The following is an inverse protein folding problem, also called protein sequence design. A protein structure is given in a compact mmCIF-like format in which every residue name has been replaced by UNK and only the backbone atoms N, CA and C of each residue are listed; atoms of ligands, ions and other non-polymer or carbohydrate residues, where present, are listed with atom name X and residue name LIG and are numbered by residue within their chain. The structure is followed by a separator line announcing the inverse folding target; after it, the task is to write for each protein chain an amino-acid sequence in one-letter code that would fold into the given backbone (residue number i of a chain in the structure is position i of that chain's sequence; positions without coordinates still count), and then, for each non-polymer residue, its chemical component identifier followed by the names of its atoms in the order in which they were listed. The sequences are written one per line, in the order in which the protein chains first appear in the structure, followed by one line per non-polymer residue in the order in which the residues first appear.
data_IF_499063402270
#
_entry.id   IF_499063402270
#
_cell.length_a   1.000
_cell.length_b   1.000
_cell.length_c   1.000
_cell.angle_alpha   90.00
_cell.angle_beta   90.00
_cell.angle_gamma   90.00
#
_symmetry.space_group_name_H-M   'P 1'
#
loop_
_entity.id
_entity.type
_entity.pdbx_description
1 polymer ?
#
# COMPACT_ATOMS: atom_id res chain seq x y z
N UNK A 1 -8.59 60.16 19.15
CA UNK A 1 -8.01 59.56 18.55
C UNK A 1 -6.93 58.12 18.72
N UNK A 2 -6.12 57.90 19.93
CA UNK A 2 -5.68 56.68 20.23
C UNK A 2 -5.79 55.51 21.06
N UNK A 3 -7.25 55.27 20.78
CA UNK A 3 -8.18 54.10 20.97
C UNK A 3 -8.67 53.29 20.09
N UNK A 4 -8.81 54.13 18.65
CA UNK A 4 -9.58 53.47 17.34
C UNK A 4 -7.75 52.44 16.91
N UNK A 5 -6.65 53.18 17.09
CA UNK A 5 -5.60 52.38 16.55
C UNK A 5 -5.29 51.46 17.32
N UNK A 6 -5.11 51.37 18.90
CA UNK A 6 -5.28 50.45 19.85
C UNK A 6 -6.26 48.97 19.45
N UNK A 7 -7.28 49.30 18.98
CA UNK A 7 -8.25 48.21 18.74
C UNK A 7 -7.98 47.68 17.19
N UNK A 8 -7.33 48.53 16.49
CA UNK A 8 -7.13 47.97 15.12
C UNK A 8 -5.63 47.21 15.06
N UNK A 9 -4.70 47.96 15.67
CA UNK A 9 -3.38 46.83 16.00
C UNK A 9 -3.74 45.65 16.72
N UNK A 10 -4.55 45.49 18.07
CA UNK A 10 -5.41 44.48 18.53
C UNK A 10 -5.74 43.44 17.79
N UNK A 11 -6.91 43.66 16.79
CA UNK A 11 -7.46 43.02 15.92
C UNK A 11 -6.20 42.11 14.59
N UNK A 12 -5.33 43.28 14.33
CA UNK A 12 -4.34 42.19 12.96
C UNK A 12 -3.36 41.50 14.06
N UNK A 13 -3.24 41.12 15.46
CA UNK A 13 -2.31 40.54 16.22
C UNK A 13 -2.80 39.74 16.26
N UNK A 14 -4.48 39.24 16.53
CA UNK A 14 -5.16 37.96 16.37
C UNK A 14 -5.63 37.05 14.98
N UNK A 15 -5.17 38.37 13.66
CA UNK A 15 -5.03 37.34 12.59
C UNK A 15 -3.88 36.87 12.41
N UNK A 16 -2.91 36.84 12.62
CA UNK A 16 -1.45 36.03 12.03
C UNK A 16 -1.58 34.64 13.02
N UNK A 17 -2.04 33.99 14.14
CA UNK A 17 -2.13 32.90 14.39
C UNK A 17 -2.79 31.75 13.21
N UNK A 18 -2.82 32.00 12.04
CA UNK A 18 -3.50 30.85 11.26
C UNK A 18 -2.06 29.56 11.29
N UNK A 19 -2.06 28.73 11.82
CA UNK A 19 -1.56 27.63 11.65
C UNK A 19 -1.69 26.59 10.31
N UNK A 20 -1.33 26.74 9.76
CA UNK A 20 -1.83 26.52 8.44
C UNK A 20 -1.99 24.77 8.73
N UNK A 21 -2.86 23.77 8.53
CA UNK A 21 -2.85 22.65 9.14
C UNK A 21 -2.15 21.67 7.76
N UNK A 22 -1.49 20.81 7.87
CA UNK A 22 -1.46 20.03 7.16
C UNK A 22 -1.91 19.06 7.12
N UNK A 23 -2.59 18.85 6.05
CA UNK A 23 -3.30 17.50 5.70
C UNK A 23 -2.18 16.16 4.82
N UNK A 24 -1.81 15.59 5.94
CA UNK A 24 -0.71 14.20 4.82
C UNK A 24 -1.54 13.75 3.75
N UNK A 25 -1.11 13.58 2.91
CA UNK A 25 -1.43 12.94 1.34
C UNK A 25 -1.70 14.09 0.33
N UNK A 26 -2.09 15.48 0.99
CA UNK A 26 -2.97 16.92 0.30
C UNK A 26 -1.61 17.11 -0.50
N UNK A 27 -0.21 16.95 -0.97
CA UNK A 27 0.92 17.08 -0.97
C UNK A 27 2.15 16.45 -1.75
N UNK A 28 2.67 16.62 -2.61
CA UNK A 28 3.77 15.20 -2.79
C UNK A 28 4.86 15.70 -1.82
N UNK A 29 4.80 14.27 -1.72
CA UNK A 29 6.47 14.37 -0.81
C UNK A 29 7.19 14.48 -1.84
N UNK A 30 8.26 15.09 -1.87
CA UNK A 30 9.85 14.95 -2.50
C UNK A 30 10.70 13.83 -2.05
N UNK A 31 11.20 12.91 -2.83
CA UNK A 31 11.76 12.01 -2.68
C UNK A 31 13.06 12.10 -3.09
N UNK A 32 14.65 12.12 -2.75
CA UNK A 32 16.22 11.91 -3.32
C UNK A 32 16.26 10.57 -3.63
N UNK A 33 17.29 10.59 -4.31
CA UNK A 33 17.81 8.68 -4.50
C UNK A 33 18.18 8.68 -3.84
N UNK A 34 17.73 6.76 -3.23
CA UNK A 34 18.11 6.43 -2.26
C UNK A 34 17.38 6.91 -1.04
N UNK A 35 16.57 7.78 -0.70
CA UNK A 35 15.67 7.79 0.16
C UNK A 35 14.83 6.44 0.62
N UNK A 36 14.29 6.17 1.71
CA UNK A 36 13.36 5.01 2.29
C UNK A 36 12.04 5.29 1.84
N UNK A 37 11.26 4.39 1.35
CA UNK A 37 10.14 4.02 0.89
C UNK A 37 9.67 3.08 1.46
N UNK A 38 8.68 3.03 2.41
CA UNK A 38 7.86 2.10 3.08
C UNK A 38 6.76 1.84 2.72
N UNK A 39 6.15 0.42 2.55
CA UNK A 39 5.00 0.10 2.04
C UNK A 39 4.59 -0.40 3.31
N UNK A 40 3.22 -0.13 3.50
CA UNK A 40 1.76 0.03 4.44
C UNK A 40 1.10 -1.24 3.89
N UNK A 41 0.18 -1.82 4.78
CA UNK A 41 -0.94 -2.83 4.59
C UNK A 41 -2.00 -2.39 4.84
N UNK A 42 -3.30 -2.57 4.54
CA UNK A 42 -4.72 -2.75 4.89
C UNK A 42 -4.90 -3.69 5.51
N UNK A 43 -6.31 -3.92 5.93
CA UNK A 43 -6.91 -5.31 6.16
C UNK A 43 -7.59 -5.98 4.53
N UNK A 44 -6.88 -6.87 5.10
CA UNK A 44 -7.57 -8.28 3.98
C UNK A 44 -8.87 -8.00 3.88
N UNK A 45 -9.31 -7.79 2.85
CA UNK A 45 -10.75 -7.75 2.41
C UNK A 45 -11.08 -8.54 1.07
N UNK A 46 -12.25 -9.28 1.54
CA UNK A 46 -13.32 -10.43 0.34
C UNK A 46 -14.18 -9.75 -0.46
N UNK A 47 -13.72 -10.32 -1.87
CA UNK A 47 -14.51 -10.11 -2.75
C UNK A 47 -16.03 -10.42 -2.35
N UNK A 48 -16.16 -11.74 -2.08
CA UNK A 48 -17.14 -12.50 -1.64
C UNK A 48 -17.91 -12.71 -0.19
N UNK A 49 -16.68 -11.70 0.63
CA UNK A 49 -17.81 -11.42 1.69
C UNK A 49 -17.83 -10.03 2.89
N UNK A 50 -18.07 -9.65 2.97
CA UNK A 50 -18.32 -8.01 3.87
C UNK A 50 -17.29 -8.21 5.40
N UNK A 51 -16.62 -8.93 5.36
CA UNK A 51 -15.92 -8.98 6.86
C UNK A 51 -14.35 -8.80 6.50
N UNK A 52 -13.58 -7.72 6.79
CA UNK A 52 -12.54 -7.36 6.71
C UNK A 52 -11.74 -8.13 8.39
N UNK A 53 -10.18 -8.63 7.78
CA UNK A 53 -9.42 -9.15 8.76
C UNK A 53 -8.31 -8.77 8.87
N UNK A 54 -7.63 -8.30 10.28
CA UNK A 54 -6.23 -7.97 10.29
C UNK A 54 -5.28 -8.49 9.05
N UNK A 55 -4.01 -8.20 8.23
CA UNK A 55 -3.33 -8.57 7.35
C UNK A 55 -2.43 -9.47 8.23
N UNK A 56 -2.32 -8.89 9.24
CA UNK A 56 -1.44 -9.87 10.51
C UNK A 56 -2.04 -11.25 11.16
N UNK A 57 -3.09 -11.55 10.69
CA UNK A 57 -3.97 -12.48 11.20
C UNK A 57 -3.39 -13.82 10.54
N UNK A 58 -3.02 -13.42 9.14
CA UNK A 58 -2.67 -14.21 8.30
C UNK A 58 -0.89 -14.54 9.02
N UNK A 59 0.15 -15.84 8.54
CA UNK A 59 1.52 -16.33 9.37
C UNK A 59 2.22 -15.37 7.80
N UNK A 60 1.78 -14.14 7.83
CA UNK A 60 2.44 -13.11 6.76
C UNK A 60 4.23 -12.76 7.93
N UNK A 61 5.09 -12.32 7.05
CA UNK A 61 6.23 -11.54 8.01
C UNK A 61 5.88 -10.78 8.61
N UNK A 62 5.95 -10.48 10.36
CA UNK A 62 5.77 -8.99 11.02
C UNK A 62 7.52 -8.07 10.60
N UNK A 63 7.09 -7.19 10.40
CA UNK A 63 8.40 -5.92 11.18
C UNK A 63 8.82 -6.05 12.45
N UNK A 64 10.26 -5.71 12.53
CA UNK A 64 11.15 -6.52 13.29
C UNK A 64 10.94 -5.38 14.74
N UNK A 65 10.60 -4.21 14.11
CA UNK A 65 10.26 -2.95 15.26
C UNK A 65 8.95 -3.52 15.91
N UNK A 66 8.06 -4.14 15.38
CA UNK A 66 6.59 -4.45 15.90
C UNK A 66 5.68 -3.70 14.76
N UNK A 67 4.56 -4.52 14.64
CA UNK A 67 2.85 -3.82 14.37
C UNK A 67 2.89 -2.41 14.39
N UNK A 68 2.59 -1.34 14.12
CA UNK A 68 2.02 -0.27 14.24
C UNK A 68 1.41 0.38 13.37
N UNK A 69 0.37 0.92 14.05
CA UNK A 69 -0.93 1.76 13.10
C UNK A 69 0.04 2.83 12.86
N UNK A 70 -0.82 3.29 11.16
CA UNK A 70 0.30 4.36 10.28
C UNK A 70 -0.45 4.96 9.48
N UNK A 71 -2.25 4.80 9.99
CA UNK A 71 -3.04 6.05 9.65
C UNK A 71 -2.24 7.29 9.32
N UNK A 72 -2.34 8.01 8.23
CA UNK A 72 -1.83 9.24 8.49
C UNK A 72 -2.76 10.74 8.25
N UNK A 73 -3.90 10.20 7.90
CA UNK A 73 -5.50 11.74 8.15
C UNK A 73 -6.37 11.36 9.07
N UNK A 74 -6.96 11.78 9.51
CA UNK A 74 -7.88 11.26 10.81
C UNK A 74 -9.06 11.04 9.50
N UNK A 75 -9.58 11.23 8.52
CA UNK A 75 -10.27 10.41 7.63
C UNK A 75 -10.14 8.88 7.75
N UNK A 76 -8.75 8.20 7.27
CA UNK A 76 -8.72 6.62 7.65
C UNK A 76 -8.32 6.01 8.72
N UNK A 77 -8.27 7.24 9.87
CA UNK A 77 -8.59 6.81 11.35
C UNK A 77 -10.34 6.88 11.36
N UNK A 78 -10.75 7.67 11.36
CA UNK A 78 -12.30 7.62 11.31
C UNK A 78 -13.09 6.42 10.51
N UNK A 79 -12.73 6.26 9.38
CA UNK A 79 -12.94 5.24 8.60
C UNK A 79 -13.23 3.64 9.12
N UNK A 80 -12.03 3.63 9.82
CA UNK A 80 -12.01 2.16 10.66
C UNK A 80 -11.03 1.34 9.97
N UNK A 81 -10.39 2.26 9.00
CA UNK A 81 -9.14 1.50 8.21
C UNK A 81 -8.00 1.24 9.73
N UNK A 82 -7.13 -0.04 9.24
CA UNK A 82 -6.64 -0.65 9.92
C UNK A 82 -5.16 -0.91 9.30
N UNK A 83 -4.95 0.67 8.59
CA UNK A 83 -3.59 0.74 8.06
C UNK A 83 -2.18 0.53 9.23
N UNK A 84 -1.38 -0.49 8.66
CA UNK A 84 -0.33 -1.33 9.59
C UNK A 84 0.79 -1.07 8.77
N UNK A 85 2.08 -1.19 9.48
CA UNK A 85 3.41 -1.02 8.61
C UNK A 85 3.59 -2.17 8.38
N UNK A 86 4.12 -2.32 7.03
CA UNK A 86 5.11 -3.19 6.45
C UNK A 86 6.28 -3.59 6.78
N UNK A 87 7.02 -4.93 6.56
CA UNK A 87 8.06 -5.22 6.61
C UNK A 87 8.84 -4.56 5.11
N UNK A 88 8.12 -4.25 4.15
CA UNK A 88 8.73 -4.11 2.94
C UNK A 88 9.22 -2.52 2.76
N UNK A 89 10.09 -2.14 2.68
CA UNK A 89 11.49 -1.59 2.40
C UNK A 89 11.86 -1.38 1.31
N UNK A 90 12.00 0.22 0.32
CA UNK A 90 12.27 0.07 -0.43
C UNK A 90 13.53 1.15 -0.36
N UNK A 91 14.62 1.48 -1.60
CA UNK A 91 15.44 2.50 -1.40
C UNK A 91 14.88 2.99 -2.89
N UNK A 92 14.56 4.69 -3.09
CA UNK A 92 14.02 5.49 -3.81
C UNK A 92 14.79 4.89 -5.09
N UNK A 93 14.28 4.95 -5.96
CA UNK A 93 14.80 4.95 -7.47
C UNK A 93 16.85 3.61 -7.84
N UNK A 94 16.56 3.07 -6.66
CA UNK A 94 16.87 1.31 -6.76
C UNK A 94 16.63 0.49 -6.74
N UNK A 95 16.75 -0.11 -8.15
CA UNK A 95 16.55 -1.81 -8.18
C UNK A 95 16.51 -2.91 -7.48
N UNK A 96 16.10 -3.29 -6.68
CA UNK A 96 16.49 -4.86 -6.43
C UNK A 96 15.88 -5.82 -6.39
N UNK A 97 16.48 -6.80 -6.49
CA UNK A 97 15.73 -8.61 -6.84
C UNK A 97 15.58 -9.59 -6.02
N UNK A 98 15.02 -10.36 -5.45
CA UNK A 98 15.27 -11.37 -4.36
C UNK A 98 15.58 -10.89 -2.91
N UNK A 99 15.46 -9.93 -2.43
CA UNK A 99 14.94 -9.54 -1.00
C UNK A 99 14.44 -10.74 -0.42
N UNK A 100 15.41 -11.04 0.57
CA UNK A 100 15.19 -11.88 1.71
C UNK A 100 14.35 -11.27 2.83
N UNK A 101 12.87 -11.19 2.67
CA UNK A 101 12.07 -10.80 3.66
C UNK A 101 11.96 -11.35 4.78
N UNK A 102 11.24 -12.54 4.99
CA UNK A 102 11.56 -13.54 6.48
C UNK A 102 11.06 -15.18 6.28
N UNK A 103 11.08 -15.38 6.90
CA UNK A 103 10.70 -17.12 6.84
C UNK A 103 9.64 -17.01 8.24
N UNK A 104 8.49 -18.02 7.73
CA UNK A 104 7.25 -17.93 8.87
C UNK A 104 7.93 -19.35 9.51
N UNK A 105 7.28 -19.20 10.81
CA UNK A 105 7.13 -20.33 11.73
C UNK A 105 6.61 -21.54 10.66
N UNK A 106 7.11 -22.71 10.99
CA UNK A 106 6.67 -24.04 10.37
C UNK A 106 4.69 -23.86 10.52
N UNK A 107 4.20 -23.75 8.73
CA UNK A 107 2.60 -23.79 9.13
C UNK A 107 1.98 -24.98 9.87
N UNK A 108 0.92 -24.32 10.95
CA UNK A 108 0.11 -25.70 11.75
C UNK A 108 -0.82 -26.05 10.92
N UNK A 109 -1.60 -27.35 11.08
CA UNK A 109 -2.69 -27.35 10.83
C UNK A 109 -3.60 -26.32 10.58
N UNK A 110 -4.54 -25.73 11.97
CA UNK A 110 -4.80 -24.41 11.84
C UNK A 110 -4.26 -23.50 11.31
N UNK A 111 -3.01 -23.08 10.89
CA UNK A 111 -2.61 -22.14 10.08
C UNK A 111 -3.25 -22.48 9.14
N UNK A 112 -2.88 -23.60 8.56
CA UNK A 112 -3.02 -24.20 7.01
C UNK A 112 -4.31 -24.12 6.77
N UNK A 113 -5.59 -24.62 7.78
CA UNK A 113 -6.73 -24.75 7.77
C UNK A 113 -7.21 -23.15 7.07
N UNK A 114 -7.09 -21.68 8.21
CA UNK A 114 -7.16 -20.93 8.18
C UNK A 114 -7.07 -20.33 7.12
N UNK A 115 -5.62 -20.40 6.34
CA UNK A 115 -4.69 -19.91 4.70
C UNK A 115 -5.97 -20.12 4.05
N UNK A 116 -6.39 -22.09 3.51
CA UNK A 116 -7.45 -22.22 2.95
C UNK A 116 -8.49 -21.52 2.61
N UNK A 117 -9.33 -21.63 3.92
CA UNK A 117 -10.10 -20.45 4.00
C UNK A 117 -10.24 -19.57 3.82
N UNK A 118 -9.37 -18.75 4.11
CA UNK A 118 -9.09 -17.53 3.26
C UNK A 118 -8.87 -17.40 1.52
N UNK A 119 -7.91 -18.42 0.85
CA UNK A 119 -8.07 -18.43 -0.13
C UNK A 119 -9.52 -18.95 -0.47
N UNK A 120 -10.25 -19.85 -0.46
CA UNK A 120 -11.42 -20.35 -0.82
C UNK A 120 -12.59 -19.11 -0.71
N UNK A 121 -12.24 -17.95 0.50
CA UNK A 121 -13.22 -16.36 0.57
C UNK A 121 -12.66 -15.46 -0.13
N UNK A 122 -11.99 -15.75 -1.73
CA UNK A 122 -11.33 -14.77 -2.05
C UNK A 122 -10.64 -13.79 -1.49
N UNK A 123 -10.12 -13.59 -0.35
CA UNK A 123 -9.54 -12.38 0.31
C UNK A 123 -8.56 -12.19 -0.35
N UNK A 124 -8.14 -10.79 -0.51
CA UNK A 124 -6.64 -9.82 -0.76
C UNK A 124 -6.10 -9.13 -0.42
N UNK A 125 -4.99 -8.95 -0.16
CA UNK A 125 -3.91 -7.87 0.49
C UNK A 125 -4.13 -6.71 -0.25
N UNK A 126 -4.31 -5.96 0.23
CA UNK A 126 -4.67 -4.31 -0.02
C UNK A 126 -2.48 -3.65 0.74
N UNK A 127 -2.28 -3.51 -0.13
CA UNK A 127 -1.20 -2.55 -0.23
C UNK A 127 -1.01 -1.02 -0.15
N UNK A 128 -0.26 -0.40 0.37
CA UNK A 128 -0.41 1.01 0.22
C UNK A 128 1.00 1.65 0.36
N UNK A 129 1.22 2.47 -1.02
CA UNK A 129 2.61 3.18 -1.37
C UNK A 129 2.35 4.53 -1.25
N UNK A 130 2.92 5.63 -0.80
CA UNK A 130 3.14 6.62 -0.96
C UNK A 130 1.56 7.30 -1.07
N UNK A 131 0.63 7.05 0.13
CA UNK A 131 -0.78 6.75 0.27
C UNK A 131 -1.56 6.56 -0.87
N UNK A 132 -1.04 6.00 -1.58
CA UNK A 132 -1.82 5.64 -2.79
C UNK A 132 -2.05 3.51 -3.12
N UNK A 133 -3.14 2.81 -3.02
CA UNK A 133 -2.89 1.37 -2.67
C UNK A 133 -2.66 0.95 -3.75
N UNK A 134 -1.50 0.30 -3.92
CA UNK A 134 -0.94 -0.56 -5.14
C UNK A 134 -2.10 -1.08 -6.25
N UNK A 135 -2.04 -0.97 -7.25
CA UNK A 135 -2.70 -1.93 -8.11
C UNK A 135 -2.16 -2.90 -9.23
N UNK A 136 -2.74 -3.69 -9.20
CA UNK A 136 -2.04 -5.06 -10.05
C UNK A 136 -3.07 -5.42 -11.33
N UNK A 137 -2.12 -5.37 -12.68
CA UNK A 137 -2.61 -5.40 -13.70
C UNK A 137 -2.47 -6.92 -13.98
N UNK A 138 -3.72 -7.22 -14.90
CA UNK A 138 -4.38 -9.01 -15.15
C UNK A 138 -5.05 -8.93 -16.54
N UNK A 139 -4.19 -9.59 -17.53
CA UNK A 139 -4.41 -9.70 -18.80
C UNK A 139 -5.59 -10.66 -18.81
N UNK A 140 -6.90 -9.94 -19.21
CA UNK A 140 -8.19 -11.03 -19.56
C UNK A 140 -8.41 -10.80 -21.00
N UNK A 141 -8.13 -11.89 -21.63
CA UNK A 141 -8.99 -11.59 -23.22
C UNK A 141 -8.89 -10.02 -23.88
N UNK A 142 -7.41 -9.72 -23.97
CA UNK A 142 -7.09 -8.83 -24.67
C UNK A 142 -7.16 -7.84 -23.86
N UNK A 143 -8.16 -7.18 -22.94
CA UNK A 143 -7.72 -6.70 -21.83
C UNK A 143 -7.30 -6.23 -21.00
N UNK A 144 -6.54 -5.24 -20.36
CA UNK A 144 -5.97 -4.72 -19.14
C UNK A 144 -7.28 -4.67 -18.18
N UNK A 145 -6.75 -5.80 -17.02
CA UNK A 145 -7.89 -5.07 -15.67
C UNK A 145 -6.93 -4.85 -14.81
N UNK A 146 -8.01 -3.71 -13.98
CA UNK A 146 -6.48 -3.37 -12.72
C UNK A 146 -7.58 -4.39 -11.80
N UNK A 147 -6.76 -4.51 -10.16
CA UNK A 147 -7.21 -4.60 -9.38
C UNK A 147 -6.09 -3.53 -8.40
N UNK A 148 -7.10 -3.07 -6.97
CA UNK A 148 -6.85 -2.75 -5.91
C UNK A 148 -6.02 -3.82 -4.80
N UNK A 149 -5.33 -4.07 -4.88
CA UNK A 149 -4.65 -5.47 -4.26
C UNK A 149 -4.66 -6.65 -4.91
N UNK A 150 -4.25 -7.76 -4.14
CA UNK A 150 -3.62 -8.96 -4.38
C UNK A 150 -4.46 -9.66 -4.27
N UNK A 151 -4.94 -11.38 -4.28
CA UNK A 151 -5.37 -12.59 -4.22
C UNK A 151 -4.33 -12.93 -3.09
N UNK A 152 -4.92 -13.13 -1.81
CA UNK A 152 -3.84 -14.43 -0.67
C UNK A 152 -3.31 -15.47 -1.71
N UNK A 153 -4.15 -16.24 -2.12
CA UNK A 153 -3.70 -17.55 -2.75
C UNK A 153 -4.25 -17.65 -3.87
N UNK A 154 -4.12 -19.12 -4.45
CA UNK A 154 -5.05 -19.67 -5.45
C UNK A 154 -4.85 -20.87 -5.66
N UNK A 155 -6.25 -21.78 -5.19
CA UNK A 155 -6.45 -23.07 -5.62
C UNK A 155 -6.22 -23.91 -7.23
N UNK A 156 -5.42 -24.54 -7.44
CA UNK A 156 -5.19 -25.10 -8.83
C UNK A 156 -4.85 -26.56 -9.00
N UNK A 157 -6.12 -27.23 -9.42
CA UNK A 157 -6.06 -28.71 -9.22
C UNK A 157 -6.01 -28.99 -7.61
N UNK A 158 -6.73 -28.88 -7.44
CA UNK A 158 -6.88 -29.29 -5.49
C UNK A 158 -5.84 -28.85 -4.77
N UNK A 159 -4.55 -28.07 -5.70
CA UNK A 159 -3.77 -27.98 -4.38
C UNK A 159 -3.22 -26.43 -3.95
N UNK A 160 -3.56 -25.62 -3.11
CA UNK A 160 -3.58 -24.46 -3.08
C UNK A 160 -2.39 -24.17 -2.97
N UNK A 161 -2.05 -22.38 -3.46
CA UNK A 161 -0.63 -21.63 -3.31
C UNK A 161 -0.98 -20.58 -2.77
N UNK A 162 0.31 -19.83 -1.94
CA UNK A 162 -0.03 -18.72 -1.42
C UNK A 162 1.01 -17.64 -2.40
N UNK A 163 0.88 -16.61 -2.76
CA UNK A 163 1.22 -15.96 -3.30
C UNK A 163 2.50 -15.09 -2.45
N UNK A 164 3.92 -15.87 -2.05
CA UNK A 164 4.96 -14.87 -1.05
C UNK A 164 5.72 -14.38 -1.70
N UNK A 165 5.70 -14.81 -3.05
CA UNK A 165 6.63 -13.27 -3.71
C UNK A 165 6.41 -12.50 -4.11
N UNK A 166 6.31 -11.02 -4.09
CA UNK A 166 6.19 -10.00 -4.60
C UNK A 166 6.95 -9.06 -5.15
N UNK A 167 6.65 -9.01 -6.92
CA UNK A 167 7.72 -8.00 -7.60
C UNK A 167 6.50 -6.85 -7.24
N UNK A 168 7.56 -5.83 -6.81
CA UNK A 168 6.68 -4.28 -7.04
C UNK A 168 7.43 -3.30 -8.20
N UNK A 169 6.46 -2.70 -8.75
CA UNK A 169 6.93 -1.78 -9.59
C UNK A 169 6.82 -0.75 -9.60
N UNK A 170 7.29 0.62 -9.47
CA UNK A 170 7.30 1.82 -8.74
C UNK A 170 7.15 2.73 -10.01
N UNK A 171 6.19 3.23 -10.46
CA UNK A 171 6.27 4.29 -11.21
C UNK A 171 7.07 5.84 -10.61
N UNK A 172 7.61 6.61 -11.97
CA UNK A 172 8.18 7.20 -11.18
C UNK A 172 8.39 8.79 -11.78
N UNK A 173 7.40 9.94 -11.73
CA UNK A 173 7.73 11.33 -12.60
C UNK A 173 8.70 11.56 -12.30
N UNK A 174 9.64 12.09 -12.82
CA UNK A 174 10.81 13.67 -12.62
C UNK A 174 10.50 14.87 -12.71
N UNK A 175 10.72 15.39 -11.90
CA UNK A 175 10.71 16.85 -12.53
C UNK A 175 11.72 17.19 -13.08
N UNK A 176 12.43 17.97 -13.74
CA UNK A 176 13.35 18.60 -14.41
C UNK A 176 13.74 19.97 -13.70
N UNK A 177 14.55 19.63 -12.45
CA UNK A 177 15.16 20.76 -11.99
C UNK A 177 16.61 20.44 -11.03
N UNK A 178 17.49 20.96 -11.28
CA UNK A 178 18.93 20.39 -10.89
C UNK A 178 19.07 19.36 -9.92
N UNK A 179 19.53 18.40 -10.26
CA UNK A 179 19.85 17.19 -9.57
C UNK A 179 19.38 16.75 -8.40
N UNK A 180 18.07 17.01 -8.69
CA UNK A 180 16.66 16.57 -7.34
C UNK A 180 16.20 15.35 -8.04
N UNK A 181 15.98 14.19 -8.25
CA UNK A 181 15.12 13.33 -9.03
C UNK A 181 13.74 13.57 -8.21
N UNK A 182 12.81 14.54 -8.35
CA UNK A 182 11.58 14.42 -7.56
C UNK A 182 10.98 13.24 -8.11
N UNK A 183 11.43 12.33 -7.20
CA UNK A 183 10.42 10.55 -7.29
C UNK A 183 9.47 11.11 -6.76
N UNK A 184 8.01 10.63 -7.88
CA UNK A 184 6.56 10.20 -7.06
C UNK A 184 5.95 8.67 -7.31
N UNK A 185 6.17 8.06 -6.33
CA UNK A 185 5.34 6.59 -6.47
C UNK A 185 4.30 6.61 -6.79
N UNK A 186 3.60 6.55 -8.00
CA UNK A 186 2.56 5.60 -8.39
C UNK A 186 3.13 4.52 -8.50
N UNK A 187 2.06 3.63 -7.11
CA UNK A 187 2.39 2.25 -6.88
C UNK A 187 1.81 1.47 -8.19
N UNK A 188 2.43 0.43 -8.75
CA UNK A 188 1.59 -0.06 -9.85
C UNK A 188 2.83 -1.49 -10.21
N UNK A 189 1.85 -2.48 -10.27
CA UNK A 189 2.16 -3.68 -10.46
C UNK A 189 2.81 -4.56 -9.17
N UNK A 190 2.13 -5.14 -7.93
CA UNK A 190 2.51 -6.36 -7.47
C UNK A 190 2.68 -7.79 -8.76
N UNK A 191 3.12 -7.78 -9.12
CA UNK A 191 3.34 -9.06 -9.40
C UNK A 191 3.26 -10.24 -8.54
N UNK A 192 3.15 -11.34 -8.44
CA UNK A 192 2.50 -12.36 -7.42
C UNK A 192 3.27 -13.76 -7.97
N UNK A 193 4.35 -14.18 -7.28
CA UNK A 193 4.64 -16.28 -7.57
C UNK A 193 4.14 -16.85 -6.38
N UNK A 194 3.25 -17.58 -6.89
CA UNK A 194 2.55 -18.78 -6.21
C UNK A 194 3.77 -19.99 -5.47
N UNK A 195 3.69 -19.89 -4.03
CA UNK A 195 4.27 -21.54 -3.31
C UNK A 195 3.14 -22.38 -2.81
N UNK A 196 3.40 -23.83 -3.45
CA UNK A 196 2.61 -24.84 -2.32
C UNK A 196 2.43 -24.63 -0.79
N UNK A 197 1.34 -24.54 -0.60
CA UNK A 197 1.37 -24.32 0.72
C UNK A 197 1.25 -25.92 1.16
N UNK A 198 2.41 -26.49 2.83
CA UNK A 198 2.24 -27.65 3.08
C UNK A 198 2.47 -27.64 4.37
N UNK A 199 1.49 -28.66 5.45
CA UNK A 199 1.42 -28.40 6.65
C UNK A 199 3.11 -28.78 7.17
N UNK A 200 3.31 -28.06 8.36
CA UNK A 200 4.61 -28.44 8.82
C UNK A 200 5.89 -27.97 7.85
N UNK A 201 5.53 -27.38 6.88
CA UNK A 201 6.67 -26.78 6.32
C UNK A 201 6.78 -24.96 6.55
N UNK A 202 7.91 -24.27 6.46
CA UNK A 202 7.41 -22.78 6.95
C UNK A 202 7.33 -22.29 5.13
N UNK A 203 6.81 -21.20 5.60
CA UNK A 203 6.88 -19.83 3.94
C UNK A 203 7.69 -19.37 4.11
N UNK A 204 8.78 -18.94 3.06
CA UNK A 204 9.61 -17.98 2.91
C UNK A 204 9.07 -16.77 1.88
N UNK A 205 9.08 -15.99 2.76
CA UNK A 205 8.67 -14.59 1.53
C UNK A 205 9.84 -13.80 1.36
N UNK A 206 9.78 -13.55 0.24
CA UNK A 206 10.48 -12.35 -0.51
C UNK A 206 9.90 -11.59 -1.64
N UNK A 207 10.74 -10.10 -1.78
CA UNK A 207 10.15 -9.24 -2.99
C UNK A 207 11.07 -8.97 -3.56
N UNK A 208 11.12 -8.26 -5.00
CA UNK A 208 11.86 -7.43 -5.42
C UNK A 208 10.94 -6.17 -6.22
N UNK A 209 12.06 -5.26 -6.00
CA UNK A 209 11.66 -3.81 -6.65
C UNK A 209 12.37 -3.57 -8.09
N UNK A 210 11.40 -2.81 -8.99
CA UNK A 210 11.54 -2.63 -10.14
C UNK A 210 11.26 -0.70 -9.81
N UNK A 211 12.03 0.46 -10.58
CA UNK A 211 11.42 1.50 -10.24
C UNK A 211 11.54 1.60 -12.16
N UNK A 212 10.19 2.66 -12.75
CA UNK A 212 10.38 2.79 -14.20
C UNK A 212 9.41 4.15 -14.06
N UNK A 213 10.14 4.80 -14.93
CA UNK A 213 9.78 6.62 -15.64
C UNK A 213 8.49 6.84 -15.97
N UNK A 214 7.57 7.62 -15.76
CA UNK A 214 6.31 7.45 -16.36
C UNK A 214 6.20 9.38 -16.50
N UNK A 215 5.38 9.40 -17.55
CA UNK A 215 5.02 10.82 -17.57
C UNK A 215 3.65 11.41 -16.98
N UNK A 216 3.18 10.62 -15.84
CA UNK A 216 2.08 10.24 -15.36
C UNK A 216 2.34 11.27 -14.34
N UNK A 217 2.41 12.61 -14.20
CA UNK A 217 1.88 13.81 -13.27
C UNK A 217 0.95 13.98 -11.76
N UNK A 218 2.09 14.26 -10.76
CA UNK A 218 1.42 13.85 -9.23
C UNK A 218 0.27 14.26 -9.18
N UNK A 219 -0.65 15.38 -9.72
CA UNK A 219 -2.45 15.39 -9.70
C UNK A 219 -3.03 14.09 -10.34
N UNK A 220 -2.44 13.94 -11.40
CA UNK A 220 -3.22 12.71 -12.02
C UNK A 220 -2.87 11.32 -11.75
N UNK A 221 -2.26 11.04 -10.18
CA UNK A 221 -1.76 9.88 -9.83
C UNK A 221 -3.67 9.07 -9.77
N UNK A 222 -4.44 9.81 -9.13
CA UNK A 222 -5.72 9.14 -9.27
C UNK A 222 -6.41 9.11 -10.31
N UNK A 223 -6.09 9.32 -11.61
CA UNK A 223 -6.76 8.94 -12.54
C UNK A 223 -6.70 7.44 -12.80
N UNK A 224 -5.72 6.48 -12.15
CA UNK A 224 -5.16 4.74 -12.13
C UNK A 224 -6.68 4.66 -11.77
N UNK A 225 -7.51 4.71 -10.60
CA UNK A 225 -8.15 4.33 -10.08
C UNK A 225 -9.62 4.78 -10.34
N UNK A 226 -10.10 6.09 -10.84
CA UNK A 226 -11.13 6.43 -11.27
C UNK A 226 -11.99 6.11 -12.60
N UNK A 227 -10.54 5.64 -13.32
CA UNK A 227 -11.38 4.66 -14.70
C UNK A 227 -10.84 3.11 -14.57
N UNK A 228 -11.28 2.54 -13.31
CA UNK A 228 -11.75 1.66 -13.01
C UNK A 228 -13.10 0.65 -13.53
N UNK A 229 -12.98 0.48 -14.28
CA UNK A 229 -14.67 -0.41 -14.32
C UNK A 229 -15.30 -0.97 -13.73
N UNK A 230 -16.64 -0.81 -13.14
CA UNK A 230 -16.59 -2.13 -12.36
C UNK A 230 -16.46 -2.04 -10.64
N UNK A 231 -15.82 -0.87 -10.03
CA UNK A 231 -15.84 -0.54 -8.59
C UNK A 231 -17.11 -0.09 -8.13
N UNK A 232 -17.55 -1.04 -7.49
CA UNK A 232 -18.11 -0.89 -6.28
C UNK A 232 -16.88 -0.35 -5.19
N UNK A 233 -16.68 0.28 -4.98
CA UNK A 233 -15.86 0.81 -4.19
C UNK A 233 -16.75 0.64 -2.46
N UNK A 234 -16.34 -0.61 -2.50
CA UNK A 234 -16.94 -0.62 -0.87
C UNK A 234 -15.83 0.34 0.41
N UNK A 235 -16.87 1.25 0.27
CA UNK A 235 -16.47 2.21 1.56
C UNK A 235 -17.09 1.44 2.78
N UNK A 236 -15.77 0.19 3.73
CA UNK A 236 -16.35 0.13 5.08
C UNK A 236 -17.73 1.45 5.17
N UNK A 237 -18.29 0.73 5.65
CA UNK A 237 -19.82 1.77 6.95
C UNK A 237 -19.26 1.60 8.07
#
# INVERSE_FOLDING_TARGET
MGHVEIWVLTMCVIFQSGYGFYLPGSYPHKYVVGDPLSVKVNSLTSIDTEMPFSYYSLPFCKPKEGVKDSAENLGELLMGDRIENSPYKFKMYVNESEIFLCQSKKVSADDFKLLKKRIDEMYQVNLILDNLPAIRYTKKEGFMLRWTGYPVGVKVQNVYYLFNHLKFKVLIHKYEETSVARVMGTGDAVEVMPMPIKEGEPIVFTYEVAFEESDIKWPSRWDAYLKMEGSKVHWPV
#
